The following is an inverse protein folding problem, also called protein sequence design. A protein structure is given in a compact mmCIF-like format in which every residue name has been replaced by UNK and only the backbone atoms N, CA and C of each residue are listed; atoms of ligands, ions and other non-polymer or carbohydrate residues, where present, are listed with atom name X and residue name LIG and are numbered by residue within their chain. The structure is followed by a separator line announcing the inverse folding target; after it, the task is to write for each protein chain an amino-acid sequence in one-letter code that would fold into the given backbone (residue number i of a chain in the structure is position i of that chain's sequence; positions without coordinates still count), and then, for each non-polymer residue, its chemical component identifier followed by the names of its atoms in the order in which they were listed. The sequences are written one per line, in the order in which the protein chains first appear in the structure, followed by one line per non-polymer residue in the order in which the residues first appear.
data_IF_250793769862
#
_entry.id   IF_250793769862
#
_cell.length_a   1.000
_cell.length_b   1.000
_cell.length_c   1.000
_cell.angle_alpha   90.00
_cell.angle_beta   90.00
_cell.angle_gamma   90.00
#
_symmetry.space_group_name_H-M   'P 1'
#
loop_
_entity.id
_entity.type
_entity.pdbx_description
1 polymer ?
#
# COMPACT_ATOMS: atom_id res chain seq x y z
N UNK A 1 3.27 -2.16 -19.36
CA UNK A 1 3.41 -2.92 -18.19
C UNK A 1 2.43 -2.83 -17.07
N UNK A 2 1.97 -1.69 -16.22
CA UNK A 2 1.52 -1.00 -15.70
C UNK A 2 -0.18 -1.70 -15.26
N UNK A 3 -0.43 -0.63 -16.97
CA UNK A 3 -1.55 -0.98 -17.55
C UNK A 3 -1.80 -2.04 -17.51
N UNK A 4 -0.80 -3.34 -18.49
CA UNK A 4 -1.06 -5.00 -18.31
C UNK A 4 -1.87 -5.68 -16.97
N UNK A 5 -0.88 -4.93 -15.79
CA UNK A 5 -0.93 -5.54 -14.47
C UNK A 5 -2.35 -5.18 -14.24
N UNK A 6 -2.76 -4.27 -14.32
CA UNK A 6 -4.15 -3.50 -14.02
C UNK A 6 -5.80 -4.50 -14.88
N UNK A 7 -5.10 -4.38 -15.87
CA UNK A 7 -6.12 -5.28 -16.97
C UNK A 7 -6.29 -6.64 -16.68
N UNK A 8 -5.21 -7.27 -16.67
CA UNK A 8 -4.95 -8.55 -15.75
C UNK A 8 -5.42 -9.10 -15.14
N UNK A 9 -5.08 -8.09 -13.78
CA UNK A 9 -5.16 -8.34 -12.24
C UNK A 9 -6.25 -8.28 -11.63
N UNK A 10 -6.81 -6.82 -12.30
CA UNK A 10 -8.01 -6.57 -11.74
C UNK A 10 -9.48 -6.49 -12.59
N UNK A 11 -9.29 -5.77 -13.80
CA UNK A 11 -10.54 -5.65 -15.40
C UNK A 11 -11.13 -7.00 -15.22
N UNK A 12 -10.29 -8.01 -15.50
CA UNK A 12 -10.55 -9.07 -16.07
C UNK A 12 -10.92 -10.19 -14.90
N UNK A 13 -10.52 -9.84 -13.70
CA UNK A 13 -10.87 -10.62 -12.81
C UNK A 13 -12.49 -9.89 -12.32
N UNK A 14 -13.22 -11.37 -11.59
CA UNK A 14 -14.35 -11.17 -11.10
C UNK A 14 -14.13 -10.92 -9.56
N UNK A 15 -13.93 -9.52 -8.90
CA UNK A 15 -13.46 -8.89 -8.18
C UNK A 15 -14.65 -8.35 -7.34
N UNK A 16 -14.66 -8.45 -6.09
CA UNK A 16 -15.51 -7.62 -5.03
C UNK A 16 -14.87 -6.64 -4.18
N UNK A 17 -15.67 -5.45 -4.32
CA UNK A 17 -14.74 -4.16 -3.16
C UNK A 17 -15.41 -4.73 -1.94
N UNK A 18 -15.23 -4.93 -0.65
CA UNK A 18 -15.16 -5.05 0.88
C UNK A 18 -14.43 -3.84 1.57
N UNK A 19 -14.80 -3.39 2.22
CA UNK A 19 -14.70 -2.27 3.32
C UNK A 19 -13.16 -3.07 3.93
N UNK A 20 -12.18 -2.50 4.06
CA UNK A 20 -10.69 -2.93 5.09
C UNK A 20 -11.21 -3.58 6.50
N UNK A 21 -11.43 -2.25 6.63
CA UNK A 21 -12.39 -2.74 8.19
C UNK A 21 -12.90 -4.21 8.62
N UNK A 22 -13.98 -4.24 7.62
CA UNK A 22 -14.69 -5.37 7.56
C UNK A 22 -14.32 -7.07 7.12
N UNK A 23 -12.78 -7.14 7.19
CA UNK A 23 -12.57 -7.98 6.45
C UNK A 23 -12.17 -8.92 6.97
N UNK A 24 -13.43 -9.95 6.34
CA UNK A 24 -13.26 -11.84 6.81
C UNK A 24 -12.10 -11.97 5.69
N UNK A 25 -11.51 -12.86 5.76
CA UNK A 25 -10.14 -13.43 4.71
C UNK A 25 -10.90 -14.17 3.36
N UNK A 26 -11.86 -13.45 2.86
CA UNK A 26 -12.62 -13.52 1.91
C UNK A 26 -11.06 -13.78 0.78
N UNK A 27 -11.20 -14.67 -0.35
CA UNK A 27 -10.48 -15.05 -1.83
C UNK A 27 -11.13 -13.55 -2.99
N UNK A 28 -10.09 -13.57 -3.45
CA UNK A 28 -11.18 -12.51 -4.98
C UNK A 28 -11.52 -11.52 -4.25
N UNK A 29 -11.25 -10.73 -2.97
CA UNK A 29 -11.45 -9.46 -3.03
C UNK A 29 -10.72 -8.34 -2.55
N UNK A 30 -11.01 -7.07 -3.35
CA UNK A 30 -10.15 -5.44 -2.88
C UNK A 30 -10.81 -5.06 -1.74
N UNK A 31 -9.79 -4.71 -1.17
CA UNK A 31 -9.97 -4.06 0.13
C UNK A 31 -10.38 -2.18 -0.12
N UNK A 32 -11.43 -1.55 0.05
CA UNK A 32 -11.60 -0.05 0.17
C UNK A 32 -11.01 0.29 1.36
N UNK A 33 -10.08 1.22 1.13
CA UNK A 33 -9.83 2.15 2.35
C UNK A 33 -10.62 2.58 3.25
N UNK A 34 -11.14 2.46 4.46
CA UNK A 34 -12.00 3.11 5.16
C UNK A 34 -11.63 3.55 6.66
N UNK A 35 -10.06 3.55 7.27
CA UNK A 35 -9.76 3.91 8.43
C UNK A 35 -9.03 5.11 7.95
N UNK A 36 -8.53 5.56 9.60
CA UNK A 36 -7.08 6.43 9.22
C UNK A 36 -5.96 6.33 8.29
N UNK A 37 -5.82 7.24 7.14
CA UNK A 37 -5.08 6.89 6.62
C UNK A 37 -3.29 7.03 6.74
N UNK A 38 -2.73 6.46 7.03
CA UNK A 38 -1.11 6.93 8.17
C UNK A 38 -0.41 7.99 6.81
N UNK A 39 0.17 8.54 8.01
CA UNK A 39 1.01 10.04 7.27
C UNK A 39 1.63 9.50 6.45
N UNK A 40 2.64 8.12 6.26
CA UNK A 40 3.67 7.53 5.56
C UNK A 40 2.87 7.16 4.09
N UNK A 41 1.36 7.58 3.55
CA UNK A 41 0.70 7.68 2.35
C UNK A 41 0.03 8.96 2.24
N UNK A 42 0.56 9.96 3.06
CA UNK A 42 0.31 11.28 2.86
C UNK A 42 0.44 11.97 1.31
N UNK A 43 1.84 11.43 0.79
CA UNK A 43 2.41 11.48 -0.63
C UNK A 43 1.33 11.40 -1.53
N UNK A 44 0.36 10.16 -1.56
CA UNK A 44 -0.94 10.23 -2.40
C UNK A 44 -1.55 11.58 -2.56
N UNK A 45 -2.05 12.38 -1.47
CA UNK A 45 -2.22 13.14 -1.61
C UNK A 45 -1.94 14.64 -2.29
N UNK A 46 -0.78 14.61 -1.92
CA UNK A 46 0.47 15.40 -2.42
C UNK A 46 0.59 15.60 -4.07
N UNK A 47 0.62 14.30 -5.08
CA UNK A 47 0.82 13.96 -6.60
C UNK A 47 -1.21 14.70 -6.43
N UNK A 48 -2.14 14.17 -6.37
CA UNK A 48 -3.58 14.59 -6.83
C UNK A 48 -3.30 15.99 -6.67
N UNK A 49 -2.95 17.02 -5.85
CA UNK A 49 -3.04 18.65 -5.92
C UNK A 49 -2.23 19.19 -6.73
N UNK A 50 -1.15 18.58 -6.89
CA UNK A 50 -0.07 19.72 -8.39
C UNK A 50 0.99 18.78 -8.85
N UNK A 51 0.96 19.23 -10.02
CA UNK A 51 1.66 19.02 -10.86
C UNK A 51 2.95 19.12 -10.67
N UNK A 52 3.33 20.37 -9.73
CA UNK A 52 4.59 21.27 -9.61
C UNK A 52 5.49 20.16 -8.57
N UNK A 53 6.15 18.78 -8.23
CA UNK A 53 7.27 18.22 -8.17
C UNK A 53 8.22 18.50 -8.36
N UNK A 54 9.00 18.74 -7.39
CA UNK A 54 10.53 19.24 -8.00
C UNK A 54 11.43 18.28 -8.28
N UNK A 55 12.16 18.04 -9.49
CA UNK A 55 13.06 16.84 -9.87
C UNK A 55 13.52 15.94 -8.98
N UNK A 56 14.58 14.66 -8.64
CA UNK A 56 14.71 14.24 -8.10
C UNK A 56 16.56 14.76 -8.42
N UNK A 57 17.30 15.44 -7.83
CA UNK A 57 18.65 15.82 -7.90
C UNK A 57 19.49 14.74 -7.41
N UNK A 58 20.21 14.00 -8.46
CA UNK A 58 21.26 13.31 -7.89
C UNK A 58 22.89 13.58 -7.36
N UNK A 59 22.95 15.44 -7.20
CA UNK A 59 23.68 15.86 -6.43
C UNK A 59 23.53 16.04 -5.20
N UNK A 60 22.42 16.06 -4.52
CA UNK A 60 22.01 16.19 -3.28
C UNK A 60 20.16 15.93 -2.92
N UNK A 61 20.34 14.62 -3.47
CA UNK A 61 19.64 13.51 -3.36
C UNK A 61 20.19 12.01 -3.03
N UNK A 62 19.70 11.23 -2.50
CA UNK A 62 19.92 9.98 -2.42
C UNK A 62 19.03 8.62 -2.76
N UNK A 63 19.27 8.05 -4.15
CA UNK A 63 17.99 7.02 -4.67
C UNK A 63 18.18 6.03 -2.36
N UNK A 64 18.95 6.05 -2.17
CA UNK A 64 18.97 5.00 -0.94
C UNK A 64 17.52 5.58 0.07
N UNK A 65 17.59 6.62 -0.06
CA UNK A 65 16.25 7.59 0.70
C UNK A 65 14.83 7.05 -0.25
N UNK A 66 14.95 6.78 -1.35
CA UNK A 66 13.40 6.18 -2.19
C UNK A 66 12.73 4.94 -1.36
N UNK A 67 11.15 5.22 -0.89
CA UNK A 67 10.52 4.72 0.18
C UNK A 67 9.15 4.43 -0.97
N UNK A 68 8.93 4.61 -1.56
CA UNK A 68 7.93 4.70 -2.34
C UNK A 68 7.82 4.74 -4.30
N UNK A 69 7.29 4.22 -4.94
CA UNK A 69 6.98 4.92 -6.19
C UNK A 69 5.48 5.00 -6.60
N UNK A 70 5.25 6.47 -7.13
CA UNK A 70 3.62 6.60 -7.18
C UNK A 70 4.02 6.66 -8.86
N UNK A 71 2.70 6.41 -9.32
CA UNK A 71 2.83 6.26 -10.53
C UNK A 71 1.16 6.89 -10.87
N UNK A 72 1.10 7.30 -11.44
CA UNK A 72 -0.33 8.31 -12.04
C UNK A 72 -0.30 7.84 -13.58
N UNK A 73 -1.31 7.51 -13.59
CA UNK A 73 -1.79 7.37 -15.33
C UNK A 73 -3.08 7.53 -15.49
N UNK A 74 -3.51 8.96 -16.09
CA UNK A 74 -4.80 9.28 -16.75
C UNK A 74 -4.35 10.13 -17.81
N UNK A 75 -5.67 11.53 -18.21
CA UNK A 75 -5.82 12.20 -18.64
C UNK A 75 -6.38 13.34 -17.53
N UNK A 76 -6.78 14.47 -18.48
CA UNK A 76 -7.16 15.37 -17.49
C UNK A 76 -8.87 15.31 -16.37
N UNK A 77 -9.19 14.45 -16.98
CA UNK A 77 -10.76 14.17 -16.69
C UNK A 77 -10.56 13.02 -15.66
N UNK A 78 -9.84 11.34 -15.93
CA UNK A 78 -9.89 10.59 -15.25
C UNK A 78 -8.50 10.10 -14.87
N UNK A 79 -8.04 10.13 -13.55
CA UNK A 79 -6.73 9.94 -13.08
C UNK A 79 -6.71 8.42 -12.06
N UNK A 80 -5.78 7.96 -12.15
CA UNK A 80 -5.51 6.40 -11.28
C UNK A 80 -4.27 6.68 -10.98
N UNK A 81 -4.20 6.43 -10.10
CA UNK A 81 -2.90 6.32 -8.97
C UNK A 81 -2.65 5.38 -8.64
N UNK A 82 -1.57 4.36 -8.80
CA UNK A 82 -0.63 3.58 -7.99
C UNK A 82 0.49 3.52 -6.86
N UNK A 83 0.26 3.05 -5.94
CA UNK A 83 0.98 3.00 -4.83
C UNK A 83 2.25 1.65 -4.87
N UNK A 84 3.44 1.67 -4.85
CA UNK A 84 4.27 0.91 -5.06
C UNK A 84 5.79 0.78 -3.67
N UNK A 85 5.50 0.48 -3.18
CA UNK A 85 6.91 0.21 -1.98
C UNK A 85 8.14 -0.13 -2.37
N UNK A 86 8.83 0.72 -2.07
CA UNK A 86 10.40 1.06 -2.61
C UNK A 86 11.14 -0.21 -1.86
N UNK A 87 11.58 -1.33 -1.68
CA UNK A 87 12.51 -2.07 -0.35
C UNK A 87 14.00 -1.20 -1.22
N UNK A 88 15.11 -1.06 -0.14
CA UNK A 88 16.53 -0.81 -0.02
C UNK A 88 17.04 -2.18 -1.06
N UNK A 89 16.68 -3.19 -1.72
CA UNK A 89 17.15 -4.56 -2.13
C UNK A 89 16.59 -4.62 -3.76
N UNK A 90 15.32 -3.29 -4.22
CA UNK A 90 15.01 -2.87 -5.07
C UNK A 90 15.97 -1.86 -6.04
N UNK A 91 17.06 -1.68 -5.23
CA UNK A 91 17.96 -0.25 -5.45
C UNK A 91 19.48 -1.89 -5.84
N UNK A 92 19.55 -1.75 -7.11
CA UNK A 92 21.22 -2.68 -7.83
C UNK A 92 22.24 -1.60 -7.95
N UNK A 93 23.14 -2.26 -7.89
CA UNK A 93 24.50 -1.59 -7.65
C UNK A 93 25.79 -2.16 -6.66
N UNK A 94 26.17 -1.49 -6.68
CA UNK A 94 27.95 -1.87 -6.29
C UNK A 94 28.47 -2.86 -5.40
N UNK A 95 27.73 -3.45 -5.14
CA UNK A 95 28.01 -4.90 -4.19
C UNK A 95 27.78 -5.97 -4.76
N UNK A 96 27.07 -6.06 -6.58
CA UNK A 96 26.77 -7.35 -6.83
C UNK A 96 26.94 -6.96 -8.64
N UNK A 97 27.60 -8.02 -8.87
CA UNK A 97 28.18 -8.16 -11.03
C UNK A 97 26.49 -7.85 -11.38
N UNK A 98 26.18 -7.01 -12.12
CA UNK A 98 25.24 -7.26 -13.20
C UNK A 98 26.03 -6.83 -14.41
N UNK A 99 25.66 -7.52 -15.40
CA UNK A 99 25.33 -7.78 -16.71
C UNK A 99 24.30 -7.38 -17.70
N UNK A 100 24.28 -6.08 -18.68
CA UNK A 100 23.66 -5.94 -19.82
C UNK A 100 24.35 -6.24 -20.95
N UNK A 101 23.25 -6.63 -21.78
CA UNK A 101 23.87 -6.44 -23.32
C UNK A 101 24.21 -5.36 -23.65
N UNK A 102 25.17 -5.39 -24.84
CA UNK A 102 25.82 -4.55 -25.14
C UNK A 102 25.93 -4.84 -26.93
N UNK A 103 26.44 -4.14 -27.70
CA UNK A 103 26.36 -4.87 -29.20
C UNK A 103 26.66 -6.44 -29.80
N UNK A 104 27.87 -6.48 -28.87
CA UNK A 104 28.63 -8.32 -29.41
C UNK A 104 28.64 -9.13 -28.19
N UNK A 105 28.73 -8.26 -26.96
CA UNK A 105 28.91 -9.06 -26.01
C UNK A 105 28.35 -8.10 -23.90
N UNK A 106 28.32 -9.06 -23.46
CA UNK A 106 27.89 -8.67 -22.09
C UNK A 106 28.57 -7.26 -21.63
N UNK A 107 27.92 -5.96 -20.75
CA UNK A 107 28.71 -5.16 -20.25
C UNK A 107 28.63 -5.07 -18.76
N UNK A 108 29.45 -4.60 -17.52
CA UNK A 108 28.91 -4.67 -16.48
C UNK A 108 28.26 -3.43 -16.23
N UNK A 109 27.58 -3.48 -15.60
CA UNK A 109 26.62 -1.86 -15.27
C UNK A 109 27.13 -1.72 -14.01
N UNK A 110 27.71 -0.47 -14.15
CA UNK A 110 28.50 0.22 -12.82
C UNK A 110 27.86 1.28 -11.86
N UNK A 111 26.46 1.69 -12.24
CA UNK A 111 26.17 2.72 -12.17
C UNK A 111 24.80 1.77 -10.74
N UNK A 112 24.34 2.40 -9.83
CA UNK A 112 22.73 2.28 -9.11
C UNK A 112 21.41 2.04 -9.89
N UNK A 113 20.73 1.16 -10.05
CA UNK A 113 19.89 1.13 -10.74
C UNK A 113 18.70 0.65 -10.08
N UNK A 114 17.40 1.24 -10.03
CA UNK A 114 16.07 0.82 -9.56
C UNK A 114 15.81 -0.92 -10.68
N UNK A 115 14.76 -2.01 -10.03
CA UNK A 115 14.42 -2.70 -10.68
C UNK A 115 13.08 -2.19 -10.11
N UNK A 116 12.18 -2.22 -11.14
CA UNK A 116 10.76 -2.12 -11.09
C UNK A 116 10.29 -3.32 -11.39
N UNK A 117 9.23 -3.62 -10.75
CA UNK A 117 7.90 -5.00 -11.03
C UNK A 117 6.72 -4.24 -11.25
N UNK A 118 5.78 -4.42 -11.88
CA UNK A 118 4.53 -4.16 -12.13
C UNK A 118 3.51 -4.16 -11.19
N UNK A 119 3.82 -5.24 -10.28
CA UNK A 119 2.86 -5.43 -9.39
C UNK A 119 2.76 -3.72 -8.09
N UNK A 120 1.84 -3.57 -7.68
CA UNK A 120 1.85 -2.36 -6.49
C UNK A 120 0.72 -2.86 -5.71
N UNK A 121 0.96 -2.34 -4.48
CA UNK A 121 0.11 -2.23 -3.37
C UNK A 121 -1.03 -1.58 -2.98
N UNK A 122 -1.45 -0.51 -3.77
CA UNK A 122 -2.40 0.42 -3.83
C UNK A 122 -2.77 1.19 -5.03
N UNK A 123 -3.89 1.14 -5.27
CA UNK A 123 -4.23 1.92 -6.67
C UNK A 123 -5.83 2.79 -5.62
N UNK A 124 -5.53 4.38 -6.21
CA UNK A 124 -6.39 5.57 -5.99
C UNK A 124 -7.09 5.37 -7.06
N UNK A 125 -8.47 5.42 -7.28
CA UNK A 125 -9.22 5.72 -8.64
C UNK A 125 -10.56 6.34 -8.08
N UNK A 126 -10.86 7.70 -8.36
CA UNK A 126 -11.88 8.51 -8.07
C UNK A 126 -11.85 8.86 -6.29
N UNK A 127 -10.92 8.95 -5.85
CA UNK A 127 -10.90 9.26 -4.48
C UNK A 127 -10.71 7.95 -3.11
N UNK A 128 -11.30 6.97 -4.17
CA UNK A 128 -11.22 5.55 -3.53
C UNK A 128 -9.99 5.21 -3.72
N UNK A 129 -9.30 5.05 -2.11
CA UNK A 129 -7.95 4.12 -1.95
C UNK A 129 -8.27 2.62 -1.53
N UNK A 130 -7.82 1.90 -2.57
CA UNK A 130 -8.12 0.26 -2.80
C UNK A 130 -6.41 -0.20 -2.90
N UNK A 131 -6.44 -1.13 -1.83
CA UNK A 131 -5.53 -2.48 -1.12
C UNK A 131 -5.60 -3.59 -1.96
N UNK A 132 -4.43 -3.55 -2.99
CA UNK A 132 -4.57 -4.94 -3.97
C UNK A 132 -3.79 -6.00 -3.02
N UNK A 133 -2.40 -5.33 -1.94
CA UNK A 133 -1.69 -6.15 -1.58
C UNK A 133 -1.88 -5.96 0.00
N UNK A 134 -2.95 -6.65 0.27
CA UNK A 134 -2.87 -6.62 1.94
C UNK A 134 -1.55 -6.38 2.86
N UNK A 135 -1.34 -7.71 2.60
CA UNK A 135 -0.27 -8.51 3.14
C UNK A 135 0.97 -7.51 3.80
N UNK A 136 1.35 -6.69 2.33
CA UNK A 136 2.59 -6.01 1.90
C UNK A 136 1.91 -4.85 2.88
N UNK A 137 0.47 -3.90 2.62
CA UNK A 137 0.21 -2.33 3.27
C UNK A 137 0.11 -3.11 5.09
N UNK A 138 -0.43 -4.34 5.53
CA UNK A 138 -0.50 -4.04 7.21
C UNK A 138 0.75 -4.50 7.84
N UNK A 139 2.17 -4.45 7.21
CA UNK A 139 3.32 -4.50 7.56
C UNK A 139 4.06 -3.39 7.33
N UNK A 140 3.66 -2.66 6.26
CA UNK A 140 4.31 -1.37 6.18
C UNK A 140 3.90 -0.20 7.00
N UNK A 141 2.71 0.14 7.27
CA UNK A 141 1.74 0.99 7.78
C UNK A 141 1.49 0.88 9.67
N UNK A 142 1.65 -0.44 9.89
CA UNK A 142 1.11 -0.73 10.87
C UNK A 142 -0.20 -0.73 11.58
N UNK A 143 -0.90 -1.45 10.08
CA UNK A 143 -2.24 -1.86 10.37
C UNK A 143 -2.58 -2.34 11.37
N UNK A 144 -1.68 -3.05 12.17
CA UNK A 144 -2.28 -3.63 13.64
C UNK A 144 -3.23 -2.49 14.58
N UNK A 145 -2.28 -1.43 14.86
CA UNK A 145 -2.48 -0.71 15.82
C UNK A 145 -3.76 0.26 14.95
N UNK A 146 -4.24 0.28 13.78
CA UNK A 146 -5.23 1.18 13.52
C UNK A 146 -6.78 0.11 13.79
N UNK A 147 -6.23 -1.17 13.29
CA UNK A 147 -7.60 -1.96 13.18
C UNK A 147 -7.96 -2.25 15.00
N UNK A 148 -7.10 -2.61 15.40
CA UNK A 148 -7.05 -2.48 17.53
C UNK A 148 -7.79 -1.60 17.72
N UNK A 149 -7.20 0.07 17.67
CA UNK A 149 -7.57 1.38 17.55
C UNK A 149 -9.08 1.35 17.09
N UNK A 150 -9.57 0.84 16.36
CA UNK A 150 -10.85 0.57 15.88
C UNK A 150 -11.62 -0.04 16.42
N UNK A 151 -11.45 -1.01 16.86
CA UNK A 151 -11.94 -1.79 17.56
C UNK A 151 -12.12 -1.77 18.98
N UNK A 152 -11.42 -1.62 19.38
CA UNK A 152 -11.09 -0.55 20.54
C UNK A 152 -12.55 0.58 20.42
N UNK A 153 -12.55 1.37 19.71
CA UNK A 153 -14.20 2.08 19.98
C UNK A 153 -15.74 0.72 19.17
N UNK A 154 -15.20 0.05 18.74
CA UNK A 154 -16.64 -0.82 18.79
C UNK A 154 -16.65 -1.90 20.40
N UNK A 155 -15.60 -1.65 21.44
CA UNK A 155 -16.06 -2.60 22.38
C UNK A 155 -16.50 -0.81 23.43
N UNK A 156 -16.36 0.01 22.98
CA UNK A 156 -16.62 1.59 23.78
C UNK A 156 -17.94 1.69 23.69
N UNK A 157 -18.73 0.98 22.53
CA UNK A 157 -20.05 0.98 21.77
C UNK A 157 -20.58 -0.26 22.49
N UNK A 158 -20.41 -1.12 22.53
CA UNK A 158 -20.69 -2.28 23.78
C UNK A 158 -20.86 -2.03 25.15
N UNK A 159 -19.77 -1.58 25.79
CA UNK A 159 -19.79 -1.71 27.20
C UNK A 159 -20.82 -0.23 27.27
N UNK A 160 -21.55 0.57 26.44
CA UNK A 160 -22.58 1.81 26.48
C UNK A 160 -23.60 0.62 26.41
N UNK A 161 -23.72 -0.47 25.89
CA UNK A 161 -25.07 -0.76 26.05
C UNK A 161 -25.36 -1.47 27.32
N UNK A 162 -24.61 -2.03 28.51
CA UNK A 162 -24.31 -2.29 29.74
C UNK A 162 -24.98 -3.28 29.53
N UNK A 163 -24.63 -4.08 28.79
CA UNK A 163 -24.57 -5.85 28.44
C UNK A 163 -23.74 -6.97 28.88
N UNK A 164 -23.11 -6.34 29.29
CA UNK A 164 -21.36 -6.92 29.77
C UNK A 164 -21.22 -6.95 30.96
N UNK A 165 -21.05 -8.02 31.89
CA UNK A 165 -20.38 -7.79 33.21
C UNK A 165 -19.28 -7.71 33.20
N UNK A 166 -18.15 -8.15 32.66
CA UNK A 166 -16.86 -7.75 32.56
C UNK A 166 -15.82 -7.63 31.13
N UNK A 167 -16.50 -6.38 31.03
CA UNK A 167 -15.59 -6.02 29.65
C UNK A 167 -13.72 -5.84 29.59
N UNK A 168 -13.00 -6.23 30.61
CA UNK A 168 -11.68 -6.20 30.56
C UNK A 168 -11.55 -7.72 29.66
N UNK A 169 -12.28 -7.90 29.38
CA UNK A 169 -12.06 -10.07 28.52
C UNK A 169 -11.79 -9.29 26.96
N UNK A 170 -12.88 -8.60 26.62
CA UNK A 170 -13.07 -7.86 25.42
C UNK A 170 -11.65 -7.43 24.82
N UNK A 171 -10.97 -6.28 26.01
CA UNK A 171 -10.06 -5.53 25.64
C UNK A 171 -8.50 -6.64 25.92
N UNK A 172 -8.74 -7.48 26.46
CA UNK A 172 -7.43 -8.72 26.18
C UNK A 172 -7.67 -8.95 24.86
N UNK A 173 -8.76 -9.92 24.43
CA UNK A 173 -9.25 -10.30 23.37
C UNK A 173 -8.75 -9.41 21.98
N UNK A 174 -8.48 -7.99 21.95
CA UNK A 174 -8.44 -7.24 20.84
C UNK A 174 -6.99 -7.00 20.94
N UNK A 175 -6.22 -7.44 21.35
CA UNK A 175 -4.57 -7.44 21.64
C UNK A 175 -4.52 -8.28 20.26
N UNK A 176 -5.47 -9.73 19.99
CA UNK A 176 -5.52 -10.41 19.01
C UNK A 176 -6.06 -9.98 17.52
N UNK A 177 -5.36 -9.63 16.31
CA UNK A 177 -5.58 -8.82 15.37
C UNK A 177 -7.16 -9.77 14.74
N UNK A 178 -6.89 -10.81 15.06
CA UNK A 178 -8.21 -12.07 14.17
C UNK A 178 -9.44 -11.50 15.28
N UNK A 179 -9.06 -11.36 16.34
CA UNK A 179 -10.64 -11.30 17.37
C UNK A 179 -10.59 -9.50 16.82
N UNK A 180 -9.68 -8.73 16.81
CA UNK A 180 -10.03 -6.99 16.78
C UNK A 180 -10.83 -7.02 15.42
N UNK A 181 -10.46 -7.46 14.46
CA UNK A 181 -11.19 -7.44 13.04
C UNK A 181 -13.19 -8.25 13.03
N UNK A 182 -13.33 -8.74 14.35
CA UNK A 182 -14.88 -8.80 14.60
C UNK A 182 -15.40 -7.78 15.57
N UNK A 183 -14.56 -6.54 15.63
CA UNK A 183 -15.42 -5.82 16.70
C UNK A 183 -15.43 -4.37 15.59
N UNK A 184 -14.62 -4.03 15.05
CA UNK A 184 -14.87 -3.08 14.00
C UNK A 184 -15.87 -3.09 13.26
#
# INVERSE_FOLDING_TARGET
MFLDTIDNDIVKNDLSVVNLSSSDDRKNVLYEYDINIPNELSSLNDVNQSDRHLPFNFLDDNIKNVTALLIEIGDNENQVILYKTMARINIYGRKNFFLKKSDVRFKKINDEFFRISPNFQLIQVNGSLIVIDLKTIEKFFGFEEAIKKEAKIGIQAIEGMLLIENPETLHELVEDITFARKLT
#
